data_IF_857467199417
#
_entry.id   IF_857467199417
#
_cell.length_a   1.000
_cell.length_b   1.000
_cell.length_c   1.000
_cell.angle_alpha   90.00
_cell.angle_beta   90.00
_cell.angle_gamma   90.00
#
_symmetry.space_group_name_H-M   'P 1'
#
loop_
_entity.id
_entity.type
_entity.pdbx_description
1 polymer ?
#
# COMPACT_ATOMS: atom_id res chain seq x y z
N UNK A 1 -8.40 34.08 -32.23
CA UNK A 1 -7.86 32.98 -32.76
C UNK A 1 -7.41 31.97 -31.95
N UNK A 2 -7.29 31.25 -31.42
CA UNK A 2 -6.61 30.38 -30.38
C UNK A 2 -5.93 29.17 -31.27
N UNK A 3 -4.69 29.44 -31.70
CA UNK A 3 -3.83 28.48 -31.97
C UNK A 3 -4.33 26.67 -31.71
N UNK A 4 -4.73 26.17 -32.86
CA UNK A 4 -5.03 24.79 -32.07
C UNK A 4 -4.42 24.34 -31.07
N UNK A 5 -2.70 24.25 -31.25
CA UNK A 5 -1.80 24.04 -30.68
C UNK A 5 -2.31 24.16 -28.86
N UNK A 6 -2.61 25.37 -28.35
CA UNK A 6 -2.44 25.87 -27.46
C UNK A 6 -4.04 25.30 -26.85
N UNK A 7 -4.97 25.07 -27.59
CA UNK A 7 -6.00 24.07 -26.98
C UNK A 7 -5.64 22.81 -26.57
N UNK A 8 -4.99 22.03 -27.61
CA UNK A 8 -4.37 20.61 -26.92
C UNK A 8 -3.71 20.54 -25.38
N UNK A 9 -2.56 21.56 -25.70
CA UNK A 9 -2.07 21.30 -24.35
C UNK A 9 -2.40 21.80 -22.80
N UNK A 10 -3.26 22.51 -23.23
CA UNK A 10 -4.22 23.47 -21.72
C UNK A 10 -5.56 22.44 -21.68
N UNK A 11 -5.69 21.51 -22.87
CA UNK A 11 -6.69 20.13 -22.18
C UNK A 11 -5.79 19.03 -21.48
N UNK A 12 -4.86 18.95 -22.34
CA UNK A 12 -3.80 17.88 -21.36
C UNK A 12 -3.60 18.47 -20.02
N UNK A 13 -3.42 19.62 -19.64
CA UNK A 13 -3.05 20.23 -18.14
C UNK A 13 -4.02 19.99 -17.43
N UNK A 14 -5.20 20.35 -17.42
CA UNK A 14 -6.34 20.41 -17.26
C UNK A 14 -6.74 18.21 -16.44
N UNK A 15 -6.52 17.84 -17.78
CA UNK A 15 -6.81 16.26 -17.29
C UNK A 15 -5.77 16.12 -16.52
N UNK A 16 -4.45 16.63 -16.60
CA UNK A 16 -3.11 15.74 -15.67
C UNK A 16 -3.16 16.37 -13.91
N UNK A 17 -4.24 17.43 -13.95
CA UNK A 17 -4.37 18.17 -12.77
C UNK A 17 -5.54 17.55 -12.17
N UNK A 18 -6.70 16.98 -12.73
CA UNK A 18 -7.77 16.28 -12.71
C UNK A 18 -7.58 14.66 -11.85
N UNK A 19 -6.70 13.80 -12.45
CA UNK A 19 -6.18 12.78 -11.95
C UNK A 19 -5.99 13.27 -10.49
N UNK A 20 -6.91 12.34 -8.99
CA UNK A 20 -6.35 11.79 -7.65
C UNK A 20 -5.40 11.36 -8.35
N UNK A 21 -4.04 11.61 -7.20
CA UNK A 21 -2.99 11.60 -6.82
C UNK A 21 -3.33 10.84 -5.76
N UNK A 22 -3.96 9.60 -6.48
CA UNK A 22 -3.90 8.54 -5.56
C UNK A 22 -3.00 7.86 -5.28
N UNK A 23 -2.88 8.29 -3.57
CA UNK A 23 -1.24 8.05 -3.08
C UNK A 23 -1.32 6.54 -2.83
N UNK A 24 -1.15 5.59 -3.70
CA UNK A 24 -1.13 4.76 -3.47
C UNK A 24 0.08 3.85 -2.67
N UNK A 25 -0.79 3.41 -1.30
CA UNK A 25 -0.10 2.58 -0.96
C UNK A 25 0.82 1.86 -1.30
N UNK A 26 2.11 1.66 -1.16
CA UNK A 26 3.19 0.78 -1.85
C UNK A 26 4.17 -0.17 -0.53
N UNK A 27 4.19 -1.34 -1.46
CA UNK A 27 4.61 -2.21 -0.64
C UNK A 27 6.10 -1.98 0.44
N UNK A 28 6.90 -0.59 0.30
CA UNK A 28 7.78 -0.52 1.11
C UNK A 28 7.41 0.32 1.86
N UNK A 29 6.27 0.88 2.42
CA UNK A 29 5.80 1.25 3.65
C UNK A 29 4.66 0.55 4.20
N UNK A 30 4.46 -0.22 3.77
CA UNK A 30 3.31 -1.79 4.35
C UNK A 30 4.37 -2.05 5.26
N UNK A 31 5.78 -2.55 4.55
CA UNK A 31 6.71 -2.83 5.47
C UNK A 31 7.55 -1.88 6.45
N UNK A 32 7.58 -0.88 6.37
CA UNK A 32 7.90 0.00 7.38
C UNK A 32 6.78 0.09 8.24
N UNK A 33 5.56 0.16 8.14
CA UNK A 33 4.69 0.26 9.06
C UNK A 33 4.62 -1.25 10.07
N UNK A 34 5.48 -2.50 9.35
CA UNK A 34 4.96 -3.47 9.90
C UNK A 34 6.35 -3.72 10.83
N UNK A 35 7.97 -3.24 10.23
CA UNK A 35 8.99 -3.70 10.98
C UNK A 35 8.84 -3.64 12.21
N UNK A 36 8.26 -3.01 13.39
CA UNK A 36 8.34 -3.70 14.54
C UNK A 36 7.31 -4.71 15.01
N UNK A 37 7.13 -4.75 14.11
CA UNK A 37 5.62 -6.25 14.45
C UNK A 37 6.73 -7.56 14.34
N UNK A 38 8.01 -7.73 13.76
CA UNK A 38 8.62 -8.34 13.45
C UNK A 38 8.89 -9.41 14.35
N UNK A 39 9.12 -9.56 15.66
CA UNK A 39 9.78 -9.98 16.65
C UNK A 39 8.70 -10.63 16.99
N UNK A 40 7.26 -9.59 17.12
CA UNK A 40 6.07 -10.38 17.87
C UNK A 40 5.57 -11.53 16.27
N UNK A 41 5.55 -11.17 14.84
CA UNK A 41 5.10 -11.96 14.09
C UNK A 41 6.60 -13.67 13.94
N UNK A 42 7.83 -13.14 14.39
CA UNK A 42 8.26 -14.95 14.50
C UNK A 42 8.17 -15.46 16.12
N UNK A 43 8.18 -15.26 16.86
CA UNK A 43 7.89 -15.47 18.36
C UNK A 43 6.84 -15.42 18.69
N UNK A 44 5.89 -14.96 18.80
CA UNK A 44 4.93 -14.69 19.01
C UNK A 44 5.01 -13.58 20.15
N UNK A 45 3.74 -13.96 21.43
CA UNK A 45 3.84 -12.82 22.40
C UNK A 45 2.99 -11.88 22.28
N UNK A 46 3.55 -10.86 23.35
CA UNK A 46 2.50 -9.84 22.73
C UNK A 46 3.14 -8.74 22.29
N UNK A 47 2.39 -7.73 21.31
CA UNK A 47 2.69 -7.08 20.27
C UNK A 47 3.27 -5.69 20.98
N UNK A 48 4.48 -5.57 20.71
CA UNK A 48 5.31 -4.31 21.36
C UNK A 48 3.76 -2.94 20.86
N UNK A 49 4.22 -1.58 21.73
CA UNK A 49 3.35 -1.14 21.69
C UNK A 49 3.27 0.10 20.37
N UNK A 50 4.58 -0.21 19.55
CA UNK A 50 5.23 0.12 18.16
C UNK A 50 4.50 -0.95 17.36
N UNK A 51 4.50 -1.39 17.39
CA UNK A 51 3.89 -2.80 16.76
C UNK A 51 2.14 -2.30 16.68
N UNK A 52 1.32 -1.99 17.70
CA UNK A 52 0.23 -1.71 17.51
C UNK A 52 0.22 0.03 16.81
N UNK A 53 0.72 0.68 17.33
CA UNK A 53 1.05 1.74 16.61
C UNK A 53 1.30 1.82 15.21
N UNK A 54 2.00 0.99 14.57
CA UNK A 54 2.65 0.79 13.15
C UNK A 54 1.32 0.27 12.17
N UNK A 55 0.58 -0.73 12.97
CA UNK A 55 -0.47 -1.50 12.38
C UNK A 55 -1.81 -0.18 12.28
N UNK A 56 -1.67 0.37 13.67
CA UNK A 56 -3.12 1.57 13.11
C UNK A 56 -2.80 2.53 11.87
N UNK A 57 -1.59 2.85 11.92
CA UNK A 57 -1.08 3.99 11.23
C UNK A 57 -1.17 3.64 9.31
N UNK A 58 -0.83 2.41 9.54
CA UNK A 58 -1.06 1.58 8.01
C UNK A 58 -2.71 1.44 7.63
N UNK A 59 -3.68 1.28 8.63
CA UNK A 59 -5.17 1.13 8.78
C UNK A 59 -5.52 2.51 8.70
N UNK A 60 -4.79 3.36 9.15
CA UNK A 60 -5.34 4.68 8.41
C UNK A 60 -4.40 5.36 7.34
N UNK A 61 -3.39 4.75 6.60
CA UNK A 61 -2.97 5.33 5.75
C UNK A 61 -4.15 4.49 4.45
N UNK A 62 -4.27 3.48 4.63
CA UNK A 62 -5.46 2.26 3.92
C UNK A 62 -6.44 2.87 4.10
N UNK A 63 -7.05 3.78 3.87
CA UNK A 63 -8.41 4.50 3.72
C UNK A 63 -9.38 3.51 2.96
N UNK A 64 -8.81 3.45 1.59
CA UNK A 64 -9.59 2.93 0.62
C UNK A 64 -9.96 1.57 0.26
N UNK A 65 -10.57 0.83 -0.66
CA UNK A 65 -10.78 -0.73 -0.73
C UNK A 65 -9.47 -1.00 -1.64
N UNK A 66 -9.14 -0.08 -2.62
CA UNK A 66 -7.81 -0.59 -3.32
C UNK A 66 -6.95 -0.37 -2.71
N UNK A 67 -5.96 0.62 -1.75
CA UNK A 67 -4.90 1.00 -0.90
C UNK A 67 -5.09 -0.68 0.00
N UNK A 68 -6.06 -1.05 0.51
CA UNK A 68 -6.50 -2.13 1.46
C UNK A 68 -6.12 -3.73 0.82
N UNK A 69 -6.34 -3.62 -0.11
CA UNK A 69 -6.02 -4.41 -1.60
C UNK A 69 -4.67 -4.67 -1.70
N UNK A 70 -4.08 -3.62 -2.04
CA UNK A 70 -2.49 -3.37 -2.18
C UNK A 70 -1.68 -3.71 -1.04
N UNK A 71 -2.50 -3.20 0.32
CA UNK A 71 -1.48 -3.51 1.37
C UNK A 71 -1.56 -5.04 1.70
N UNK A 72 -2.52 -6.06 1.74
CA UNK A 72 -3.04 -7.12 1.29
C UNK A 72 -2.03 -7.90 0.70
N UNK A 73 -1.87 -7.65 -0.69
CA UNK A 73 -1.24 -8.14 -1.44
C UNK A 73 0.70 -8.26 -0.88
N UNK A 74 0.66 -7.38 -0.64
CA UNK A 74 1.96 -6.74 -0.06
C UNK A 74 2.68 -7.82 1.09
N UNK A 75 1.42 -7.72 2.12
CA UNK A 75 1.92 -8.77 2.98
C UNK A 75 1.82 -10.11 2.96
N UNK A 76 0.81 -10.77 2.04
CA UNK A 76 0.92 -11.69 0.98
C UNK A 76 2.25 -12.32 0.65
N UNK A 77 2.88 -11.68 0.12
CA UNK A 77 4.07 -11.24 -1.06
C UNK A 77 5.07 -11.77 -0.07
N UNK A 78 5.24 -10.88 1.18
CA UNK A 78 6.38 -10.90 2.46
C UNK A 78 6.44 -11.98 2.67
N UNK A 79 4.88 -12.88 3.23
CA UNK A 79 5.07 -13.78 4.20
C UNK A 79 5.83 -15.14 2.84
N UNK A 80 5.79 -15.04 1.59
CA UNK A 80 6.05 -15.78 0.48
C UNK A 80 7.87 -15.78 0.17
N UNK A 81 8.40 -15.09 1.12
CA UNK A 81 10.17 -14.52 0.93
C UNK A 81 10.66 -15.38 1.87
N UNK A 82 9.76 -15.23 2.93
CA UNK A 82 10.57 -16.44 4.31
C UNK A 82 10.22 -17.46 4.61
N UNK A 83 9.02 -18.18 3.56
CA UNK A 83 8.76 -19.62 3.76
C UNK A 83 8.43 -20.13 2.31
N UNK A 84 9.29 -20.92 1.83
CA UNK A 84 8.39 -21.62 0.60
C UNK A 84 7.46 -22.56 1.09
N UNK A 85 6.11 -21.58 1.39
CA UNK A 85 5.38 -22.75 1.93
C UNK A 85 3.67 -22.28 0.92
N UNK A 86 3.75 -22.99 -0.30
CA UNK A 86 2.59 -22.52 -1.49
C UNK A 86 1.75 -22.07 -0.84
N UNK A 87 1.71 -20.82 -1.35
CA UNK A 87 0.35 -20.09 -0.90
C UNK A 87 -0.59 -20.03 -2.54
N UNK A 88 -1.18 -21.29 -2.24
CA UNK A 88 -2.32 -21.78 -3.47
C UNK A 88 -3.37 -21.82 -2.80
N UNK A 89 -3.87 -21.11 -1.64
CA UNK A 89 -4.93 -21.77 -0.75
C UNK A 89 -5.55 -20.13 -0.36
N UNK A 90 -4.95 -19.05 -0.69
CA UNK A 90 -5.53 -17.81 -0.11
C UNK A 90 -5.86 -16.99 -1.15
N UNK A 91 -6.67 -17.92 -1.76
CA UNK A 91 -7.23 -16.92 -3.09
C UNK A 91 -9.02 -17.58 -3.59
N UNK A 92 -8.81 -18.14 -2.49
CA UNK A 92 -10.31 -18.96 -2.65
C UNK A 92 -11.25 -18.52 -1.04
#
# INVERSE_FOLDING_TARGET
MASPQIVLVAMVSVMLLSAPYAAAITCGEVSGYLKPCFSYLQRGGLPSASCCAGVTNLNSAATTTTDRRVACNCVKSSRNRSQPLTLERSDR
#
